data_IF_512328249863
#
_entry.id   IF_512328249863
#
_cell.length_a   1.000
_cell.length_b   1.000
_cell.length_c   1.000
_cell.angle_alpha   90.00
_cell.angle_beta   90.00
_cell.angle_gamma   90.00
#
_symmetry.space_group_name_H-M   'P 1'
#
loop_
_entity.id
_entity.type
_entity.pdbx_description
1 polymer ?
#
# COMPACT_ATOMS: atom_id res chain seq x y z
N UNK A 1 -4.46 15.64 -3.25
CA UNK A 1 -3.06 16.02 -3.24
C UNK A 1 -2.19 15.06 -1.91
N UNK A 2 -2.12 13.94 -1.78
CA UNK A 2 -1.62 13.53 -0.11
C UNK A 2 -0.42 12.64 -0.48
N UNK A 3 -0.47 12.23 -1.55
CA UNK A 3 1.00 11.19 -1.81
C UNK A 3 2.50 11.96 -1.55
N UNK A 4 2.52 12.99 -2.03
CA UNK A 4 4.04 13.90 -2.43
C UNK A 4 3.94 14.92 -1.00
N UNK A 5 2.80 14.71 -0.24
CA UNK A 5 2.87 15.73 1.11
C UNK A 5 3.57 14.94 1.60
N UNK A 6 3.09 13.55 1.88
CA UNK A 6 3.74 12.32 2.72
C UNK A 6 4.89 12.16 2.53
N UNK A 7 5.44 12.06 1.16
CA UNK A 7 7.24 12.00 1.01
C UNK A 7 7.79 13.51 1.42
N UNK A 8 7.74 14.49 1.26
CA UNK A 8 8.31 15.54 1.50
C UNK A 8 8.20 15.71 2.99
N UNK A 9 7.10 15.29 3.82
CA UNK A 9 6.83 15.41 5.36
C UNK A 9 7.99 14.28 6.30
N UNK A 10 7.64 12.92 5.37
CA UNK A 10 8.49 11.78 6.08
C UNK A 10 9.82 11.25 5.38
N UNK A 11 10.08 11.25 4.71
CA UNK A 11 11.03 10.66 3.72
C UNK A 11 12.28 11.66 3.40
N UNK A 12 11.84 12.82 2.83
CA UNK A 12 12.95 14.03 2.70
C UNK A 12 13.95 14.21 3.62
N UNK A 13 15.42 14.24 3.51
CA UNK A 13 15.70 14.20 1.67
C UNK A 13 15.86 12.77 0.99
N UNK A 14 15.58 11.78 1.80
CA UNK A 14 16.11 10.47 0.80
C UNK A 14 14.99 10.39 -0.25
N UNK A 15 15.46 9.61 -1.29
CA UNK A 15 15.18 9.33 -2.96
C UNK A 15 14.79 7.91 -2.85
N UNK A 16 14.03 7.30 -3.12
CA UNK A 16 13.30 6.10 -3.51
C UNK A 16 14.23 5.48 -3.75
N UNK A 17 14.67 4.10 -3.45
CA UNK A 17 15.90 2.96 -4.08
C UNK A 17 15.49 2.08 -5.40
N UNK A 18 14.06 2.11 -4.50
CA UNK A 18 13.53 0.81 -5.29
C UNK A 18 11.61 1.41 -5.90
N UNK A 19 10.73 0.88 -6.43
CA UNK A 19 9.51 1.07 -6.52
C UNK A 19 8.64 -0.13 -7.61
N UNK A 20 7.31 -0.20 -6.24
CA UNK A 20 6.46 -1.08 -7.37
C UNK A 20 5.28 -0.60 -8.04
N UNK A 21 4.57 -1.00 -9.03
CA UNK A 21 3.38 -0.35 -9.40
C UNK A 21 3.44 -1.90 -10.11
N UNK A 22 2.69 -2.69 -9.53
CA UNK A 22 1.64 -4.10 -10.00
C UNK A 22 -0.20 -3.76 -10.20
N UNK A 23 -0.12 -4.10 -11.62
CA UNK A 23 -1.47 -4.06 -12.12
C UNK A 23 -2.56 -4.82 -11.53
N UNK A 24 -3.62 -5.08 -10.90
CA UNK A 24 -4.27 -6.47 -10.45
C UNK A 24 -5.62 -7.01 -11.04
N UNK A 25 -6.75 -7.45 -10.66
CA UNK A 25 -7.95 -7.72 -11.04
C UNK A 25 -8.71 -6.77 -11.10
N UNK A 26 -9.55 -6.41 -11.77
CA UNK A 26 -11.20 -5.57 -12.28
C UNK A 26 -12.18 -6.08 -11.26
N UNK A 27 -12.04 -4.85 -9.49
CA UNK A 27 -12.65 -5.53 -8.51
C UNK A 27 -14.05 -4.65 -8.24
N UNK A 28 -15.50 -4.53 -7.89
CA UNK A 28 -16.07 -3.19 -8.05
C UNK A 28 -16.54 -2.99 -6.55
N UNK A 29 -15.75 -3.67 -4.93
CA UNK A 29 -15.58 -3.37 -3.88
C UNK A 29 -14.61 -3.98 -3.10
N UNK A 30 -13.19 -3.90 -3.52
CA UNK A 30 -12.33 -4.24 -2.81
C UNK A 30 -11.68 -3.32 -1.67
N UNK A 31 -12.67 -2.05 -0.84
CA UNK A 31 -12.36 -1.57 -0.13
C UNK A 31 -12.11 -2.17 0.93
N UNK A 32 -12.75 -3.10 1.54
CA UNK A 32 -12.31 -3.93 2.75
C UNK A 32 -10.85 -5.46 2.95
N UNK A 33 -10.93 -5.63 1.61
CA UNK A 33 -9.39 -6.43 1.11
C UNK A 33 -8.25 -5.27 1.24
N UNK A 34 -7.96 -3.78 0.62
CA UNK A 34 -7.69 -3.09 0.54
C UNK A 34 -7.14 -2.46 2.07
N UNK A 35 -7.69 -2.45 3.03
CA UNK A 35 -7.80 -1.39 4.16
C UNK A 35 -7.87 -2.89 5.19
N UNK A 36 -7.84 -4.36 4.82
CA UNK A 36 -7.62 -5.18 5.75
C UNK A 36 -5.73 -5.50 5.26
N UNK A 37 -5.68 -5.23 4.39
CA UNK A 37 -3.83 -6.00 3.75
C UNK A 37 -2.81 -5.14 4.91
N UNK A 38 -3.59 -3.22 5.08
CA UNK A 38 -2.74 -2.18 5.32
C UNK A 38 -3.08 -2.71 6.88
N UNK A 39 -3.44 -3.40 7.42
CA UNK A 39 -3.66 -3.55 8.76
C UNK A 39 -5.05 -2.81 9.32
N UNK A 40 -5.86 -2.33 9.08
CA UNK A 40 -6.57 -1.03 8.79
C UNK A 40 -8.60 -1.54 8.57
N UNK A 41 -9.04 -1.36 9.49
CA UNK A 41 -10.43 -1.46 9.40
C UNK A 41 -11.22 -0.69 7.88
N UNK A 42 -12.49 -0.95 7.48
CA UNK A 42 -13.33 -0.46 6.69
C UNK A 42 -13.74 1.75 6.94
N UNK A 43 -13.36 1.91 7.66
CA UNK A 43 -13.01 2.74 8.76
C UNK A 43 -11.90 3.92 9.53
N UNK A 44 -10.62 3.14 8.13
CA UNK A 44 -9.75 3.54 8.03
C UNK A 44 -9.44 4.99 7.80
N UNK A 45 -8.46 5.64 8.98
CA UNK A 45 -8.60 7.06 8.99
C UNK A 45 -6.86 7.70 8.90
N UNK A 46 -6.51 8.85 7.95
CA UNK A 46 -5.14 9.74 8.54
C UNK A 46 -4.55 9.40 9.61
N UNK A 47 -3.46 8.78 9.68
CA UNK A 47 -2.84 9.14 11.47
C UNK A 47 -3.03 7.84 11.94
N UNK A 48 -3.52 6.99 12.12
CA UNK A 48 -3.77 5.28 12.63
C UNK A 48 -2.92 4.56 12.50
N UNK A 49 -2.43 3.87 13.75
CA UNK A 49 -1.32 2.92 13.80
C UNK A 49 -1.94 2.32 13.03
N UNK A 50 -1.09 1.38 12.06
CA UNK A 50 -1.52 0.01 11.29
C UNK A 50 0.12 -1.04 11.50
N UNK A 51 -0.74 -2.25 11.12
CA UNK A 51 0.47 -3.08 10.94
C UNK A 51 0.08 -3.66 9.72
N UNK A 52 1.32 -3.94 8.56
CA UNK A 52 0.95 -4.54 7.55
C UNK A 52 1.42 -6.28 7.45
N UNK A 53 -0.16 -7.08 6.58
CA UNK A 53 -0.45 -7.92 7.36
C UNK A 53 -0.89 -9.13 5.55
N UNK A 54 0.17 -8.72 4.96
CA UNK A 54 0.39 -9.33 3.22
C UNK A 54 1.26 -10.52 3.18
N UNK A 55 0.54 -11.26 3.75
CA UNK A 55 1.47 -13.18 3.21
C UNK A 55 2.44 -12.83 2.52
N UNK A 56 3.95 -13.65 2.88
CA UNK A 56 5.03 -13.68 2.22
C UNK A 56 5.85 -11.83 2.46
N UNK A 57 5.17 -11.04 2.87
CA UNK A 57 5.66 -9.74 3.96
C UNK A 57 5.80 -9.94 4.84
N UNK A 58 7.28 -10.12 5.56
CA UNK A 58 7.55 -9.91 7.04
C UNK A 58 6.41 -8.59 7.91
N UNK A 59 5.83 -9.01 8.57
CA UNK A 59 4.92 -8.04 8.92
C UNK A 59 5.58 -6.62 9.73
N UNK A 60 4.93 -5.44 8.84
CA UNK A 60 5.81 -3.82 9.03
C UNK A 60 4.56 -3.13 9.96
N UNK A 61 4.96 -2.99 11.38
CA UNK A 61 4.29 -1.70 12.18
C UNK A 61 4.18 -0.39 11.19
N UNK A 62 3.51 0.52 11.13
CA UNK A 62 2.98 1.65 10.47
C UNK A 62 2.55 2.62 10.76
N UNK A 63 1.78 3.29 9.93
CA UNK A 63 0.77 4.33 9.80
C UNK A 63 0.34 4.74 8.98
N UNK A 64 -1.40 4.66 8.47
CA UNK A 64 -2.38 4.91 7.67
C UNK A 64 -2.11 6.50 7.09
N UNK A 65 -1.72 6.87 5.98
CA UNK A 65 -1.30 8.11 5.88
C UNK A 65 -1.96 9.01 5.03
N UNK A 66 -2.86 7.55 4.08
CA UNK A 66 -3.76 8.34 2.58
C UNK A 66 -4.45 7.07 2.93
N UNK A 67 -5.83 8.17 3.07
CA UNK A 67 -7.57 7.25 2.80
C UNK A 67 -8.11 8.63 2.09
N UNK A 68 -8.61 7.53 0.91
CA UNK A 68 -9.68 8.53 -0.15
C UNK A 68 -10.43 7.44 -0.01
N UNK A 69 -11.66 7.47 0.84
CA UNK A 69 -12.51 6.44 0.95
C UNK A 69 -12.98 5.70 -0.81
N UNK A 70 -13.05 4.29 -0.54
CA UNK A 70 -12.86 3.67 -1.90
C UNK A 70 -11.82 3.63 -3.27
N UNK A 71 -11.23 4.57 -3.44
CA UNK A 71 -10.03 5.04 -3.70
C UNK A 71 -8.36 4.62 -3.63
N UNK A 72 -8.41 4.74 -2.30
CA UNK A 72 -6.91 4.83 -2.03
C UNK A 72 -6.67 4.61 -0.57
N UNK A 73 -5.74 3.75 -0.16
CA UNK A 73 -5.24 3.16 1.43
C UNK A 73 -4.04 3.41 1.08
N UNK A 74 -3.24 3.67 2.00
CA UNK A 74 -1.67 4.33 1.73
C UNK A 74 -1.15 3.82 3.24
N UNK A 75 -0.21 3.29 3.64
CA UNK A 75 0.44 3.54 4.65
C UNK A 75 1.95 3.60 4.57
N UNK A 76 2.67 4.26 5.89
CA UNK A 76 4.23 4.32 5.56
C UNK A 76 4.33 3.44 6.81
N UNK A 77 5.64 3.08 6.49
CA UNK A 77 6.54 2.92 7.65
C UNK A 77 7.93 4.21 7.86
N UNK A 78 8.81 3.23 8.72
CA UNK A 78 10.49 4.19 8.28
C UNK A 78 10.64 4.17 7.01
N UNK A 79 11.04 3.01 6.26
CA UNK A 79 11.89 2.67 5.51
C UNK A 79 10.76 2.46 3.56
N UNK A 80 9.18 2.47 4.09
CA UNK A 80 8.60 2.58 2.97
C UNK A 80 7.17 3.08 2.81
N UNK A 81 6.67 3.62 1.72
CA UNK A 81 5.49 4.05 1.41
C UNK A 81 4.56 3.34 0.76
N UNK A 82 3.77 2.09 1.34
CA UNK A 82 2.78 1.48 0.33
C UNK A 82 1.53 2.01 0.19
N UNK A 83 0.77 1.91 -1.12
CA UNK A 83 -0.43 2.62 -1.42
C UNK A 83 -1.22 1.16 -2.42
N UNK A 84 -2.40 1.07 -2.22
CA UNK A 84 -2.97 0.81 -3.01
C UNK A 84 -4.33 1.16 -3.64
N UNK A 85 -4.59 1.17 -4.45
CA UNK A 85 -5.42 1.79 -5.39
C UNK A 85 -6.43 1.05 -6.19
N UNK A 86 -7.67 1.81 -6.29
CA UNK A 86 -8.77 1.60 -6.72
C UNK A 86 -9.56 2.61 -7.55
N UNK A 87 -9.01 2.14 -8.57
CA UNK A 87 -8.45 2.97 -9.90
C UNK A 87 -9.83 3.11 -10.90
N UNK A 88 -9.43 3.55 -12.49
CA UNK A 88 -9.92 3.19 -13.26
C UNK A 88 -10.06 1.62 -14.03
N UNK A 89 -11.62 1.82 -14.53
CA UNK A 89 -12.46 1.01 -15.04
C UNK A 89 -12.44 -0.32 -13.48
N UNK A 90 -12.68 0.18 -12.21
CA UNK A 90 -12.40 -1.16 -10.97
C UNK A 90 -11.32 -2.14 -10.91
N UNK A 91 -10.02 -1.27 -11.39
CA UNK A 91 -8.99 -2.13 -11.58
C UNK A 91 -8.00 -1.57 -9.99
N UNK A 92 -8.11 -2.97 -9.33
CA UNK A 92 -6.79 -2.74 -8.30
C UNK A 92 -5.28 -2.61 -8.88
N UNK A 93 -4.52 -1.73 -7.45
CA UNK A 93 -2.94 -1.68 -8.38
C UNK A 93 -2.36 -2.00 -6.68
N UNK A 94 -1.10 -2.52 -6.75
CA UNK A 94 -0.80 -2.73 -5.40
C UNK A 94 0.91 -1.70 -5.67
N UNK A 95 0.97 -0.84 -4.90
CA UNK A 95 2.21 -0.07 -5.01
C UNK A 95 3.05 0.53 -4.12
N UNK A 96 4.38 0.71 -4.43
CA UNK A 96 5.32 0.81 -3.28
C UNK A 96 6.74 1.34 -3.35
N UNK A 97 6.53 2.47 -2.57
CA UNK A 97 8.27 3.51 -2.63
C UNK A 97 8.84 2.89 -1.39
N UNK A 98 10.07 2.27 -1.65
CA UNK A 98 11.02 1.75 -0.70
C UNK A 98 12.05 2.70 -0.44
N UNK A 99 12.64 2.98 0.57
CA UNK A 99 13.32 4.64 0.75
C UNK A 99 15.01 3.78 1.65
N UNK A 100 15.24 2.71 1.58
CA UNK A 100 16.42 1.61 2.08
C UNK A 100 16.55 0.47 0.65
N UNK A 101 17.95 -0.03 1.17
CA UNK A 101 18.45 -1.09 -0.06
C UNK A 101 17.98 -2.11 -0.20
N UNK A 102 16.80 -2.46 -0.11
CA UNK A 102 15.64 -4.05 0.43
C UNK A 102 15.93 -4.49 -1.39
N UNK A 103 15.88 -5.76 -1.42
CA UNK A 103 15.62 -6.19 -3.22
C UNK A 103 14.06 -6.75 -2.74
N UNK A 104 12.97 -5.99 -3.69
CA UNK A 104 11.68 -6.07 -3.37
C UNK A 104 11.09 -7.39 -4.29
N UNK A 105 12.40 -8.05 -4.39
CA UNK A 105 11.82 -9.25 -5.40
C UNK A 105 10.39 -10.40 -4.26
N UNK A 106 10.88 -10.27 -3.27
CA UNK A 106 10.11 -11.32 -2.37
C UNK A 106 9.10 -10.48 -1.97
N UNK A 107 8.51 -9.28 -1.92
CA UNK A 107 7.39 -8.14 -1.82
C UNK A 107 7.00 -8.08 -3.11
N UNK A 108 7.32 -8.15 -4.09
CA UNK A 108 6.87 -8.05 -5.47
C UNK A 108 5.98 -9.45 -5.78
N UNK A 109 6.30 -10.73 -5.37
CA UNK A 109 5.90 -11.82 -5.60
C UNK A 109 4.54 -11.92 -4.39
N UNK A 110 5.11 -11.39 -3.31
CA UNK A 110 3.86 -11.33 -2.37
C UNK A 110 2.40 -10.64 -2.67
N UNK A 111 2.91 -9.42 -3.23
CA UNK A 111 1.52 -8.30 -3.56
C UNK A 111 0.66 -8.78 -4.86
N UNK A 112 1.87 -9.41 -5.70
CA UNK A 112 1.12 -10.30 -6.76
C UNK A 112 -0.12 -11.61 -6.54
N UNK A 113 0.78 -12.66 -5.49
CA UNK A 113 -0.25 -13.32 -4.76
C UNK A 113 -1.33 -12.67 -4.07
N UNK A 114 -1.24 -11.57 -3.53
CA UNK A 114 -2.35 -10.93 -3.08
C UNK A 114 -3.29 -10.41 -3.79
N UNK A 115 -2.86 -9.68 -4.70
CA UNK A 115 -4.00 -9.19 -6.07
C UNK A 115 -4.66 -10.07 -6.59
N UNK A 116 -3.60 -11.40 -7.16
CA UNK A 116 -4.69 -12.79 -7.49
C UNK A 116 -5.51 -12.82 -6.43
N UNK A 117 -5.88 -13.43 -4.98
CA UNK A 117 -6.54 -13.52 -4.10
C UNK A 117 -7.46 -12.44 -3.95
N UNK A 118 -7.57 -11.20 -4.30
CA UNK A 118 -8.73 -10.18 -4.22
C UNK A 118 -9.80 -10.24 -5.54
N UNK A 119 -9.25 -11.43 -6.55
CA UNK A 119 -9.78 -11.09 -7.67
C UNK A 119 -10.95 -12.36 -7.09
N UNK A 120 -11.25 -13.07 -6.31
CA UNK A 120 -11.70 -14.85 -6.17
C UNK A 120 -12.53 -14.62 -4.84
#
# INVERSE_FOLDING_TARGET
MTKLAVYLKHFAPRTATNSLFLPGPIVKDPWAAMTAAVGAGTDAADGQPARLSVPGIEPVDGTVEVVVSTSFVGMRTDDALYTLIHGYNDMVFATAHYFDDRDPSAETEAWQAWLAGVAA
#
